data_IF_427103461738
#
_entry.id   IF_427103461738
#
_cell.length_a   1.000
_cell.length_b   1.000
_cell.length_c   1.000
_cell.angle_alpha   90.00
_cell.angle_beta   90.00
_cell.angle_gamma   90.00
#
_symmetry.space_group_name_H-M   'P 1'
#
loop_
_entity.id
_entity.type
_entity.pdbx_description
1 polymer ?
#
# COMPACT_ATOMS: atom_id res chain seq x y z
N UNK A 1 -5.96 -8.80 19.66
CA UNK A 1 -6.58 -7.23 19.42
C UNK A 1 -5.69 -7.04 17.96
N UNK A 2 -6.46 -6.21 17.15
CA UNK A 2 -6.39 -5.87 15.32
C UNK A 2 -5.04 -5.14 15.57
N UNK A 3 -3.79 -5.25 15.09
CA UNK A 3 -2.75 -4.09 14.88
C UNK A 3 -3.33 -3.08 14.59
N UNK A 4 -2.85 -2.24 15.06
CA UNK A 4 -3.28 -0.86 14.58
C UNK A 4 -3.70 -0.44 13.24
N UNK A 5 -2.81 -0.86 12.26
CA UNK A 5 -2.94 -0.25 11.33
C UNK A 5 -4.09 -1.30 10.59
N UNK A 6 -4.73 -2.46 11.06
CA UNK A 6 -6.17 -2.79 10.77
C UNK A 6 -7.11 -2.26 11.06
N UNK A 7 -7.34 -1.57 12.50
CA UNK A 7 -8.56 -0.97 13.03
C UNK A 7 -8.48 0.21 12.39
N UNK A 8 -7.52 0.67 11.87
CA UNK A 8 -7.13 2.11 10.87
C UNK A 8 -7.72 1.60 9.43
N UNK A 9 -7.47 0.60 8.75
CA UNK A 9 -8.11 -0.05 7.48
C UNK A 9 -9.19 0.30 7.72
N UNK A 10 -9.91 -0.33 8.53
CA UNK A 10 -11.67 -0.55 9.17
C UNK A 10 -11.82 0.69 9.16
N UNK A 11 -11.84 1.90 9.86
CA UNK A 11 -11.83 3.06 9.87
C UNK A 11 -11.94 4.06 8.93
N UNK A 12 -11.06 3.63 7.55
CA UNK A 12 -11.27 4.45 6.16
C UNK A 12 -11.88 3.71 5.52
N UNK A 13 -12.88 2.50 5.53
CA UNK A 13 -13.27 2.13 4.72
C UNK A 13 -12.91 0.45 3.62
N UNK A 14 -11.53 0.25 4.10
CA UNK A 14 -10.78 -0.58 3.38
C UNK A 14 -11.43 -2.31 4.32
N UNK A 15 -11.47 -2.69 2.57
CA UNK A 15 -11.70 -4.17 3.36
C UNK A 15 -10.95 -5.23 3.96
N UNK A 16 -11.49 -5.86 5.33
CA UNK A 16 -10.34 -6.25 6.09
C UNK A 16 -9.68 -7.04 5.85
N UNK A 17 -10.22 -7.68 5.19
CA UNK A 17 -9.09 -9.25 3.79
C UNK A 17 -7.83 -8.07 3.17
N UNK A 18 -8.30 -6.89 2.89
CA UNK A 18 -6.55 -6.23 2.30
C UNK A 18 -6.24 -5.36 3.41
N UNK A 19 -6.27 -5.38 4.73
CA UNK A 19 -6.08 -4.73 6.36
C UNK A 19 -4.63 -5.87 6.32
N UNK A 20 -3.65 -5.78 5.21
CA UNK A 20 -2.64 -6.97 5.43
C UNK A 20 -1.63 -6.76 7.13
N UNK A 21 -0.42 -7.34 7.51
CA UNK A 21 0.18 -7.50 8.51
C UNK A 21 1.73 -6.56 7.89
N UNK A 22 2.01 -6.88 6.92
CA UNK A 22 3.17 -6.54 6.65
C UNK A 22 3.25 -6.23 5.04
N UNK A 23 4.05 -5.58 4.81
CA UNK A 23 4.00 -4.28 2.99
C UNK A 23 4.21 -5.63 1.96
N UNK A 24 5.04 -6.73 2.68
CA UNK A 24 5.26 -8.08 1.62
C UNK A 24 4.19 -9.01 1.14
N UNK A 25 3.60 -9.44 2.00
CA UNK A 25 2.35 -9.95 2.07
C UNK A 25 1.23 -9.15 1.33
N UNK A 26 1.04 -7.46 1.63
CA UNK A 26 0.31 -6.94 0.66
C UNK A 26 0.74 -6.39 -0.56
N UNK A 27 1.62 -6.60 -1.22
CA UNK A 27 2.81 -6.76 -2.44
C UNK A 27 2.57 -7.93 -3.05
N UNK A 28 2.80 -8.84 -2.82
CA UNK A 28 2.55 -10.51 -2.50
C UNK A 28 0.96 -10.72 -2.99
N UNK A 29 -0.08 -10.97 -2.45
CA UNK A 29 -1.32 -10.70 -2.48
C UNK A 29 -2.15 -9.98 -3.44
N UNK A 30 -1.45 -8.97 -3.49
CA UNK A 30 -2.22 -7.50 -4.74
C UNK A 30 -1.91 -7.74 -5.68
N UNK A 31 -0.50 -8.42 -6.45
CA UNK A 31 -0.22 -8.73 -7.37
C UNK A 31 -1.14 -9.78 -7.82
N UNK A 32 -1.34 -10.76 -7.06
CA UNK A 32 -1.93 -11.76 -7.64
C UNK A 32 -3.72 -11.54 -7.97
N UNK A 33 -3.87 -10.46 -7.51
CA UNK A 33 -5.42 -10.03 -7.69
C UNK A 33 -5.75 -9.52 -8.96
N UNK A 34 -6.98 -9.63 -10.00
CA UNK A 34 -7.16 -9.14 -11.00
C UNK A 34 -7.60 -7.37 -10.97
N UNK A 35 -8.09 -7.36 -9.54
CA UNK A 35 -8.19 -5.94 -8.91
C UNK A 35 -7.28 -5.70 -7.77
N UNK A 36 -6.20 -6.08 -8.31
CA UNK A 36 -5.06 -5.65 -7.15
C UNK A 36 -4.77 -3.77 -7.63
N UNK A 37 -4.00 -3.61 -6.28
CA UNK A 37 -3.58 -2.41 -6.16
C UNK A 37 -2.42 -1.95 -7.05
N UNK A 38 -2.60 -0.86 -8.47
CA UNK A 38 -1.70 -0.33 -9.19
C UNK A 38 -0.59 0.92 -8.53
N UNK A 39 -0.71 1.37 -7.81
CA UNK A 39 0.10 2.55 -6.62
C UNK A 39 0.07 2.22 -5.51
N UNK A 40 1.26 2.37 -4.89
CA UNK A 40 1.43 2.11 -3.26
C UNK A 40 1.58 3.76 -2.31
N UNK A 41 1.60 4.21 -1.62
CA UNK A 41 2.33 5.24 -0.98
C UNK A 41 2.72 4.72 0.29
N UNK A 42 3.75 4.76 0.55
CA UNK A 42 4.76 4.86 1.76
C UNK A 42 5.27 5.93 2.61
N UNK A 43 4.26 5.74 4.01
CA UNK A 43 4.04 6.66 5.20
C UNK A 43 5.27 6.16 6.04
N UNK A 44 6.21 5.06 6.07
CA UNK A 44 6.70 4.73 7.06
C UNK A 44 7.86 5.87 6.99
N UNK A 45 8.72 5.56 8.60
CA UNK A 45 9.56 6.39 9.03
C UNK A 45 10.93 5.91 7.82
N UNK A 46 11.97 7.21 8.26
CA UNK A 46 12.98 7.46 6.51
C UNK A 46 13.72 5.61 6.58
N UNK A 47 14.35 5.47 8.00
CA UNK A 47 15.17 3.84 8.05
C UNK A 47 14.31 2.74 7.14
N UNK A 48 12.80 2.88 6.66
CA UNK A 48 12.17 1.56 6.10
C UNK A 48 11.58 2.07 4.81
N UNK A 49 11.86 3.64 4.55
CA UNK A 49 11.20 3.86 2.84
C UNK A 49 11.71 3.02 1.79
N UNK A 50 13.31 3.24 1.76
CA UNK A 50 13.95 2.91 0.70
C UNK A 50 13.57 1.06 0.71
N UNK A 51 13.67 0.18 1.78
CA UNK A 51 13.55 -1.27 1.64
C UNK A 51 11.94 -1.46 1.05
N UNK A 52 10.82 -0.76 1.39
CA UNK A 52 9.29 -0.91 1.05
C UNK A 52 9.53 -0.25 -0.50
N UNK A 53 10.10 0.48 -0.57
CA UNK A 53 10.41 1.78 -2.08
C UNK A 53 10.28 0.39 -2.89
N UNK A 54 11.82 0.19 -2.78
CA UNK A 54 12.58 -1.02 -3.55
C UNK A 54 11.66 -2.29 -3.82
N UNK A 55 11.04 -2.88 -2.57
CA UNK A 55 10.23 -3.96 -2.84
C UNK A 55 8.74 -3.67 -4.09
N UNK A 56 8.20 -2.55 -3.49
CA UNK A 56 6.93 -2.03 -4.38
C UNK A 56 7.59 -1.64 -5.77
N UNK A 57 8.66 -1.74 -6.56
CA UNK A 57 8.85 -1.62 -7.05
C UNK A 57 9.27 -2.69 -7.81
N UNK A 58 10.07 -3.48 -7.79
CA UNK A 58 10.03 -5.17 -7.78
C UNK A 58 8.96 -5.80 -7.42
N UNK A 59 7.95 -5.32 -7.31
CA UNK A 59 6.66 -6.01 -7.24
C UNK A 59 5.58 -5.41 -8.63
N UNK A 60 6.24 -4.41 -9.65
CA UNK A 60 5.47 -3.64 -10.78
C UNK A 60 4.76 -2.81 -10.38
N UNK A 61 4.80 -2.36 -8.49
CA UNK A 61 3.75 -1.27 -8.29
C UNK A 61 4.40 0.22 -8.38
N UNK A 62 3.50 1.17 -8.88
CA UNK A 62 3.61 2.74 -9.23
C UNK A 62 3.98 3.40 -7.68
N UNK A 63 4.90 3.73 -7.73
CA UNK A 63 5.10 4.95 -6.12
C UNK A 63 4.54 6.27 -6.35
N UNK A 64 3.49 6.32 -5.17
CA UNK A 64 3.09 7.38 -4.94
C UNK A 64 4.08 8.92 -4.13
N UNK A 65 4.55 9.43 -4.64
CA UNK A 65 5.43 10.47 -3.89
C UNK A 65 4.62 11.51 -3.74
N UNK A 66 4.27 11.95 -2.92
CA UNK A 66 3.74 13.32 -2.41
C UNK A 66 3.94 14.55 -3.11
N UNK A 67 3.54 14.50 -4.44
CA UNK A 67 3.55 15.83 -5.68
C UNK A 67 2.32 15.47 -6.63
N UNK A 68 1.74 16.80 -6.91
CA UNK A 68 0.12 16.52 -7.44
C UNK A 68 0.46 16.55 -9.15
N UNK A 69 0.72 15.52 -9.82
CA UNK A 69 0.82 14.83 -11.12
C UNK A 69 -0.17 13.99 -11.62
N UNK A 70 -1.53 14.67 -12.22
CA UNK A 70 -2.34 14.62 -13.01
C UNK A 70 -2.47 13.16 -13.87
N UNK A 71 -2.71 11.88 -13.09
CA UNK A 71 -2.86 10.50 -13.51
C UNK A 71 -4.19 9.88 -12.86
N UNK A 72 -5.06 9.50 -13.98
CA UNK A 72 -6.45 9.39 -14.02
C UNK A 72 -6.58 8.61 -12.76
N UNK A 73 -7.94 8.36 -12.67
CA UNK A 73 -8.86 7.82 -11.16
C UNK A 73 -8.26 6.55 -11.52
N UNK A 74 -7.56 6.02 -10.80
CA UNK A 74 -6.73 4.43 -11.18
C UNK A 74 -6.68 4.10 -9.35
N UNK A 75 -7.04 3.04 -9.20
CA UNK A 75 -7.18 2.34 -7.47
C UNK A 75 -6.02 2.85 -6.90
N UNK A 76 -6.27 3.81 -5.62
CA UNK A 76 -5.51 4.37 -4.92
C UNK A 76 -5.61 3.10 -3.80
N UNK A 77 -4.46 2.90 -3.05
CA UNK A 77 -4.24 2.44 -1.91
C UNK A 77 -3.32 3.20 -0.84
N UNK A 78 -3.31 3.99 0.20
CA UNK A 78 -2.78 4.73 0.61
C UNK A 78 -2.71 3.51 1.97
N UNK A 79 -1.40 3.47 2.42
CA UNK A 79 -0.88 2.53 3.63
C UNK A 79 -0.44 3.54 4.57
N UNK A 80 -0.82 3.15 6.07
CA UNK A 80 -0.22 3.91 7.03
C UNK A 80 0.13 3.23 8.00
N UNK A 81 1.31 2.39 8.21
CA UNK A 81 1.70 1.97 9.31
C UNK A 81 2.24 3.39 10.19
#
# INVERSE_FOLDING_TARGET
MPSAGRAFGEQLGIAPERCYADYQTLFREEAQRPDGIEVVSVTTPNNTHFAITQAALEAGLTLSAKSPSALPPKRRASWWI
#
